data_IF_768741058259
#
_entry.id   IF_768741058259
#
_cell.length_a   1.000
_cell.length_b   1.000
_cell.length_c   1.000
_cell.angle_alpha   90.00
_cell.angle_beta   90.00
_cell.angle_gamma   90.00
#
_symmetry.space_group_name_H-M   'P 1'
#
loop_
_entity.id
_entity.type
_entity.pdbx_description
1 polymer ?
#
# COMPACT_ATOMS: atom_id res chain seq x y z
N UNK A 1 -35.93 9.71 -15.25
CA UNK A 1 -34.58 9.84 -14.72
C UNK A 1 -33.79 9.47 -15.56
N UNK A 2 -33.60 10.67 -16.65
CA UNK A 2 -32.68 10.53 -17.79
C UNK A 2 -31.67 11.50 -17.48
N UNK A 3 -30.33 10.86 -18.14
CA UNK A 3 -29.16 11.73 -18.00
C UNK A 3 -29.10 12.80 -18.96
N UNK A 4 -29.32 14.19 -18.02
CA UNK A 4 -29.41 15.66 -18.44
C UNK A 4 -31.01 16.20 -18.42
N UNK A 5 -31.67 15.63 -17.51
CA UNK A 5 -33.27 15.82 -17.40
C UNK A 5 -32.93 16.90 -16.55
N UNK A 6 -34.17 17.83 -16.20
CA UNK A 6 -34.64 19.12 -15.31
C UNK A 6 -34.71 18.01 -13.95
N UNK A 7 -34.16 18.41 -12.71
CA UNK A 7 -34.49 18.22 -11.13
C UNK A 7 -34.61 19.24 -10.62
N UNK A 8 -35.72 19.22 -9.83
CA UNK A 8 -36.03 20.30 -8.38
C UNK A 8 -35.12 20.60 -7.36
N UNK A 9 -34.93 19.15 -6.30
CA UNK A 9 -34.46 19.04 -5.82
C UNK A 9 -32.93 18.29 -5.46
N UNK A 10 -31.78 18.42 -5.08
CA UNK A 10 -30.77 17.41 -4.28
C UNK A 10 -31.27 16.39 -4.14
N UNK A 11 -31.20 15.17 -5.06
CA UNK A 11 -31.21 13.54 -4.23
C UNK A 11 -30.36 13.05 -5.27
N UNK A 12 -30.11 12.05 -4.49
CA UNK A 12 -29.34 10.62 -4.99
C UNK A 12 -30.27 9.34 -5.26
N UNK A 13 -30.52 8.91 -6.22
CA UNK A 13 -31.34 7.49 -6.88
C UNK A 13 -30.22 6.29 -6.86
N UNK A 14 -30.19 5.56 -6.23
CA UNK A 14 -28.89 4.12 -6.55
C UNK A 14 -30.34 2.99 -7.11
N UNK A 15 -29.76 2.49 -8.50
CA UNK A 15 -30.42 1.37 -9.01
C UNK A 15 -29.44 0.42 -8.82
N UNK A 16 -29.51 -1.13 -9.17
CA UNK A 16 -29.08 -1.86 -9.56
C UNK A 16 -27.76 -1.91 -10.83
N UNK A 17 -26.32 -1.26 -10.81
CA UNK A 17 -25.78 -1.08 -12.26
C UNK A 17 -25.52 0.68 -12.25
N UNK A 18 -26.85 1.52 -11.60
CA UNK A 18 -26.73 2.28 -12.25
C UNK A 18 -26.98 3.98 -11.02
N UNK A 19 -26.17 4.51 -10.57
CA UNK A 19 -26.71 5.91 -10.09
C UNK A 19 -27.19 6.90 -10.78
N UNK A 20 -28.17 7.45 -10.34
CA UNK A 20 -28.50 9.16 -10.72
C UNK A 20 -28.48 9.91 -9.30
N UNK A 21 -27.97 11.14 -9.72
CA UNK A 21 -27.67 12.03 -8.61
C UNK A 21 -28.12 13.76 -9.24
N UNK A 22 -29.07 14.40 -8.63
CA UNK A 22 -29.28 15.41 -9.29
C UNK A 22 -28.85 16.43 -8.62
N UNK A 23 -28.44 17.26 -9.29
CA UNK A 23 -27.24 18.15 -8.85
C UNK A 23 -26.57 19.57 -9.63
N UNK A 24 -25.69 20.02 -9.77
CA UNK A 24 -25.07 21.23 -10.41
C UNK A 24 -23.87 20.47 -10.93
N UNK A 25 -23.37 20.09 -12.35
CA UNK A 25 -21.85 19.08 -12.13
C UNK A 25 -20.76 20.14 -12.87
N UNK A 26 -19.48 20.29 -11.98
CA UNK A 26 -18.64 21.19 -12.76
C UNK A 26 -17.89 19.76 -13.48
N UNK A 27 -17.56 20.31 -14.85
CA UNK A 27 -16.93 19.70 -15.80
C UNK A 27 -15.36 19.58 -15.79
N UNK A 28 -14.54 20.84 -14.43
CA UNK A 28 -13.21 21.03 -14.78
C UNK A 28 -12.77 20.42 -12.59
N UNK A 29 -11.90 19.71 -12.75
CA UNK A 29 -11.08 19.03 -11.99
C UNK A 29 -9.67 20.36 -11.70
N UNK A 30 -9.78 20.97 -10.23
CA UNK A 30 -10.18 20.31 -9.13
C UNK A 30 -11.11 20.75 -8.40
N UNK A 31 -12.20 19.99 -7.87
CA UNK A 31 -13.08 20.15 -7.22
C UNK A 31 -12.43 21.34 -6.07
N UNK A 32 -12.78 22.28 -5.38
CA UNK A 32 -12.95 23.00 -4.46
C UNK A 32 -11.60 23.90 -4.72
N UNK A 33 -11.87 24.70 -6.31
CA UNK A 33 -10.97 25.97 -6.36
C UNK A 33 -12.16 27.21 -5.83
N UNK A 34 -11.74 28.27 -5.03
CA UNK A 34 -12.23 29.20 -4.76
C UNK A 34 -13.77 29.87 -5.67
N UNK A 35 -14.45 30.09 -4.92
CA UNK A 35 -15.81 30.53 -5.72
C UNK A 35 -15.14 31.86 -7.05
N UNK A 36 -15.79 32.15 -7.94
CA UNK A 36 -15.95 33.01 -8.87
C UNK A 36 -15.67 34.28 -8.50
N UNK A 37 -14.72 34.97 -9.00
CA UNK A 37 -13.88 36.11 -8.58
C UNK A 37 -13.58 36.94 -9.75
N UNK A 38 -14.57 37.81 -10.66
CA UNK A 38 -14.27 38.49 -11.69
C UNK A 38 -13.69 39.28 -11.28
N UNK A 39 -13.56 40.24 -9.86
CA UNK A 39 -12.72 40.64 -9.70
C UNK A 39 -11.05 40.74 -9.47
N UNK A 40 -10.89 39.39 -9.05
CA UNK A 40 -9.94 38.91 -9.14
C UNK A 40 -9.14 38.38 -10.60
N UNK A 41 -10.36 38.37 -11.27
CA UNK A 41 -9.56 37.42 -12.40
C UNK A 41 -9.69 36.48 -13.29
N UNK A 42 -10.66 35.38 -12.66
CA UNK A 42 -10.94 34.18 -12.37
C UNK A 42 -12.34 34.07 -13.24
N UNK A 43 -12.30 33.99 -14.35
CA UNK A 43 -13.60 33.55 -15.32
C UNK A 43 -13.98 32.19 -15.89
N UNK A 44 -13.03 31.25 -15.86
CA UNK A 44 -13.19 29.91 -16.70
C UNK A 44 -13.33 28.70 -16.12
N UNK A 45 -12.96 28.66 -14.57
CA UNK A 45 -12.86 27.67 -14.01
C UNK A 45 -14.50 27.55 -12.87
N UNK A 46 -15.31 28.20 -13.42
CA UNK A 46 -16.38 28.65 -12.27
C UNK A 46 -17.59 27.00 -12.85
N UNK A 47 -18.06 26.69 -11.68
CA UNK A 47 -19.06 26.07 -11.41
C UNK A 47 -20.67 27.10 -11.92
N UNK A 48 -21.19 26.88 -13.05
CA UNK A 48 -22.09 28.18 -12.42
C UNK A 48 -23.29 27.29 -11.90
N UNK A 49 -23.47 27.66 -10.47
CA UNK A 49 -24.85 27.17 -9.86
C UNK A 49 -25.60 27.80 -9.91
N UNK A 50 -25.72 29.34 -10.66
CA UNK A 50 -27.42 30.07 -11.52
C UNK A 50 -27.54 28.72 -12.45
N UNK A 51 -27.36 27.89 -12.90
CA UNK A 51 -28.56 26.76 -13.72
C UNK A 51 -28.98 25.81 -12.67
N UNK A 52 -30.04 25.80 -13.54
CA UNK A 52 -30.69 24.55 -12.88
C UNK A 52 -30.54 23.22 -13.00
N UNK A 53 -30.72 22.62 -11.41
CA UNK A 53 -30.06 21.45 -11.60
C UNK A 53 -30.27 20.30 -12.51
N UNK A 54 -29.50 19.56 -13.18
CA UNK A 54 -30.17 18.28 -13.94
C UNK A 54 -29.65 17.01 -13.07
N UNK A 55 -30.81 15.77 -13.30
CA UNK A 55 -29.85 14.09 -13.06
C UNK A 55 -28.71 13.85 -13.82
N UNK A 56 -27.80 13.17 -13.44
CA UNK A 56 -26.47 13.33 -14.01
C UNK A 56 -26.39 11.61 -13.10
N UNK A 57 -26.40 10.52 -14.57
CA UNK A 57 -26.70 9.12 -14.32
C UNK A 57 -25.25 8.49 -15.03
N UNK A 58 -25.02 7.23 -13.70
CA UNK A 58 -23.70 6.54 -14.85
C UNK A 58 -24.42 5.55 -14.14
N UNK A 59 -24.20 4.65 -15.62
CA UNK A 59 -24.36 3.21 -15.52
C UNK A 59 -22.94 2.39 -15.54
N UNK A 60 -23.05 2.07 -14.33
CA UNK A 60 -21.97 1.10 -13.64
C UNK A 60 -21.98 -0.81 -14.21
N UNK A 61 -20.94 -1.77 -13.74
CA UNK A 61 -21.71 -2.96 -13.79
C UNK A 61 -22.76 -3.27 -12.65
N UNK A 62 -23.34 -4.08 -12.84
CA UNK A 62 -24.71 -4.76 -11.71
C UNK A 62 -23.63 -4.91 -10.50
N UNK A 63 -24.52 -4.78 -9.23
CA UNK A 63 -23.56 -5.21 -7.49
C UNK A 63 -23.49 -6.82 -7.45
N UNK A 64 -22.05 -6.82 -7.47
CA UNK A 64 -21.97 -8.64 -6.82
C UNK A 64 -23.32 -9.13 -6.15
N UNK A 65 -23.53 -10.54 -6.31
CA UNK A 65 -24.52 -11.13 -5.99
C UNK A 65 -24.37 -11.23 -4.18
N UNK A 66 -25.16 -11.61 -3.46
CA UNK A 66 -25.29 -12.02 -2.20
C UNK A 66 -25.71 -13.29 -2.09
N UNK A 67 -24.33 -13.96 -1.12
CA UNK A 67 -22.85 -13.81 -0.53
C UNK A 67 -22.19 -13.26 -2.14
N UNK A 68 -21.21 -12.22 -1.43
CA UNK A 68 -20.34 -11.68 -2.48
C UNK A 68 -19.53 -12.80 -2.63
N UNK A 69 -19.09 -13.50 -4.02
CA UNK A 69 -17.95 -13.89 -4.18
C UNK A 69 -16.61 -13.26 -3.77
N UNK A 70 -15.92 -14.34 -3.83
CA UNK A 70 -14.32 -13.91 -3.50
C UNK A 70 -13.57 -14.31 -4.40
N UNK A 71 -12.66 -13.23 -4.08
CA UNK A 71 -11.26 -13.50 -5.33
C UNK A 71 -10.91 -14.98 -5.34
N UNK A 72 -10.82 -15.37 -6.16
CA UNK A 72 -10.12 -17.30 -6.72
C UNK A 72 -11.54 -17.93 -6.35
N UNK A 73 -12.66 -17.45 -6.01
CA UNK A 73 -13.98 -18.53 -6.21
C UNK A 73 -14.07 -18.71 -7.85
N UNK A 74 -15.02 -20.06 -8.34
CA UNK A 74 -15.31 -20.42 -9.50
C UNK A 74 -16.30 -19.49 -9.85
N UNK A 75 -16.43 -18.97 -11.46
CA UNK A 75 -16.96 -18.10 -11.84
C UNK A 75 -17.87 -18.73 -13.38
N UNK A 76 -18.90 -18.42 -13.52
CA UNK A 76 -19.78 -19.27 -14.53
C UNK A 76 -19.17 -18.66 -15.79
N UNK A 77 -19.20 -17.66 -15.91
CA UNK A 77 -19.28 -17.01 -17.39
C UNK A 77 -18.07 -15.96 -17.48
N UNK A 78 -17.48 -16.32 -18.38
CA UNK A 78 -15.90 -15.31 -18.40
C UNK A 78 -16.43 -14.04 -18.96
N UNK A 79 -15.46 -12.59 -18.63
CA UNK A 79 -15.91 -11.56 -18.61
C UNK A 79 -17.05 -10.98 -17.52
N UNK A 80 -17.45 -11.63 -17.15
CA UNK A 80 -18.49 -10.83 -16.02
C UNK A 80 -17.73 -10.24 -15.16
N UNK A 81 -18.39 -9.32 -14.88
CA UNK A 81 -17.79 -8.20 -13.59
C UNK A 81 -19.03 -7.75 -12.92
N UNK A 82 -18.77 -7.55 -11.72
CA UNK A 82 -19.41 -6.99 -10.68
C UNK A 82 -18.89 -6.08 -10.00
N UNK A 83 -19.66 -4.95 -9.57
CA UNK A 83 -19.21 -3.63 -8.24
C UNK A 83 -19.20 -4.26 -6.89
N UNK A 84 -17.93 -4.18 -6.61
CA UNK A 84 -18.34 -4.21 -4.99
C UNK A 84 -18.82 -3.71 -4.05
N UNK A 85 -18.92 -2.64 -4.02
CA UNK A 85 -19.73 -1.65 -3.04
C UNK A 85 -20.68 -0.89 -4.28
N UNK A 86 -22.12 -0.37 -3.39
CA UNK A 86 -22.92 0.98 -3.76
C UNK A 86 -22.21 2.21 -3.11
N UNK A 87 -22.75 2.74 -4.02
CA UNK A 87 -23.09 3.31 -5.39
C UNK A 87 -22.14 2.74 -6.59
N UNK A 88 -22.44 2.99 -7.42
CA UNK A 88 -21.46 2.20 -8.85
C UNK A 88 -21.08 3.90 -9.04
N UNK A 89 -19.75 3.70 -8.89
CA UNK A 89 -18.74 5.23 -9.15
C UNK A 89 -18.01 5.15 -10.31
N UNK A 90 -17.54 5.72 -11.03
CA UNK A 90 -16.20 6.32 -12.09
C UNK A 90 -14.79 5.47 -11.01
N UNK A 91 -14.18 4.33 -11.71
CA UNK A 91 -13.21 3.97 -11.11
C UNK A 91 -13.20 3.13 -10.05
N UNK A 92 -14.47 3.08 -10.04
CA UNK A 92 -14.92 1.81 -8.59
C UNK A 92 -13.67 0.71 -8.77
N UNK A 93 -13.42 0.06 -8.19
CA UNK A 93 -13.04 -1.78 -8.13
C UNK A 93 -14.59 -2.45 -8.41
N UNK A 94 -14.37 -3.04 -9.49
CA UNK A 94 -14.97 -4.48 -9.77
C UNK A 94 -14.40 -5.56 -9.86
N UNK A 95 -15.27 -6.64 -9.29
CA UNK A 95 -14.79 -8.32 -9.72
C UNK A 95 -15.15 -8.27 -10.87
N UNK A 96 -14.41 -9.33 -11.77
CA UNK A 96 -14.50 -9.70 -13.21
C UNK A 96 -13.80 -11.01 -13.36
N UNK A 97 -14.89 -12.26 -13.86
CA UNK A 97 -13.99 -13.42 -14.09
C UNK A 97 -13.22 -13.57 -15.19
N UNK A 98 -12.24 -14.39 -15.01
CA UNK A 98 -10.97 -14.39 -16.07
C UNK A 98 -10.72 -16.02 -15.68
N UNK A 99 -10.29 -16.45 -16.50
CA UNK A 99 -9.95 -18.09 -16.71
C UNK A 99 -10.81 -18.83 -15.70
N UNK A 100 -11.66 -18.42 -15.28
CA UNK A 100 -13.18 -19.00 -14.79
C UNK A 100 -13.02 -18.99 -13.46
N UNK A 101 -11.96 -18.03 -13.11
CA UNK A 101 -12.11 -17.09 -11.42
C UNK A 101 -12.58 -15.86 -11.40
N UNK A 102 -13.06 -15.81 -9.78
CA UNK A 102 -13.10 -14.11 -9.54
C UNK A 102 -12.16 -13.98 -9.60
N UNK A 103 -11.50 -12.60 -10.21
CA UNK A 103 -10.38 -11.68 -10.08
C UNK A 103 -10.65 -10.30 -9.82
N UNK A 104 -9.90 -9.58 -9.02
CA UNK A 104 -9.73 -8.07 -9.21
C UNK A 104 -8.97 -7.46 -10.49
N UNK A 105 -9.61 -6.89 -11.37
CA UNK A 105 -8.61 -6.45 -12.80
C UNK A 105 -7.74 -5.27 -12.23
N UNK A 106 -7.28 -5.49 -10.91
CA UNK A 106 -5.96 -5.15 -10.61
C UNK A 106 -4.84 -5.86 -10.51
N UNK A 107 -3.56 -5.01 -11.16
CA UNK A 107 -2.01 -5.54 -11.40
C UNK A 107 -1.80 -5.93 -9.65
N UNK A 108 -2.53 -5.64 -8.78
CA UNK A 108 -2.14 -5.92 -7.52
C UNK A 108 -2.38 -6.74 -6.51
N UNK A 109 -2.56 -7.57 -6.74
CA UNK A 109 -1.98 -9.04 -6.17
C UNK A 109 -0.72 -9.54 -7.03
N UNK A 110 0.43 -9.68 -5.63
CA UNK A 110 1.96 -9.47 -5.77
C UNK A 110 1.63 -11.23 -6.18
N UNK A 111 2.30 -11.63 -7.75
CA UNK A 111 2.09 -12.39 -7.93
C UNK A 111 3.85 -13.58 -7.05
N UNK A 112 3.99 -14.09 -6.47
CA UNK A 112 4.89 -14.74 -5.44
C UNK A 112 5.69 -16.01 -6.22
N UNK A 113 5.30 -16.42 -7.82
CA UNK A 113 6.05 -17.71 -8.10
C UNK A 113 6.85 -16.89 -9.28
N UNK A 114 8.15 -18.05 -8.82
CA UNK A 114 9.15 -18.20 -10.20
C UNK A 114 8.68 -18.33 -11.46
N UNK A 115 7.55 -18.52 -11.69
CA UNK A 115 7.51 -19.46 -13.30
C UNK A 115 6.84 -17.71 -13.89
N UNK A 116 6.28 -16.88 -13.27
CA UNK A 116 5.79 -15.31 -13.45
C UNK A 116 7.02 -14.43 -13.08
N UNK A 117 7.85 -14.49 -13.21
CA UNK A 117 9.51 -13.88 -12.77
C UNK A 117 10.42 -14.20 -13.82
N UNK A 118 11.81 -13.30 -13.92
CA UNK A 118 12.68 -13.13 -14.98
C UNK A 118 13.58 -12.99 -14.26
N UNK A 119 14.52 -12.41 -14.38
CA UNK A 119 16.05 -11.83 -14.12
C UNK A 119 16.03 -12.29 -12.46
N UNK A 120 15.67 -13.42 -11.70
CA UNK A 120 15.87 -13.31 -10.72
C UNK A 120 17.11 -13.13 -9.83
N UNK A 121 17.40 -12.80 -8.78
CA UNK A 121 18.67 -12.75 -8.34
C UNK A 121 18.25 -12.65 -6.97
N UNK A 122 18.77 -13.69 -6.08
CA UNK A 122 18.73 -13.61 -4.53
C UNK A 122 19.40 -12.65 -3.61
N UNK A 123 19.17 -12.43 -2.86
CA UNK A 123 19.77 -11.19 -1.78
C UNK A 123 20.77 -12.15 -1.11
N UNK A 124 22.16 -11.53 -1.88
CA UNK A 124 23.38 -12.32 -0.97
C UNK A 124 23.41 -11.19 0.46
N UNK A 125 24.61 -11.36 1.29
CA UNK A 125 24.96 -11.44 2.49
C UNK A 125 25.82 -9.70 2.62
N UNK A 126 26.07 -8.87 1.75
CA UNK A 126 26.25 -7.47 1.34
C UNK A 126 25.12 -6.65 1.38
N UNK A 127 24.18 -7.21 0.26
CA UNK A 127 22.88 -6.67 0.12
C UNK A 127 22.09 -6.62 1.00
N UNK A 128 21.59 -7.80 1.95
CA UNK A 128 21.04 -8.25 3.51
C UNK A 128 21.42 -6.65 4.19
N UNK A 129 22.75 -6.80 4.50
CA UNK A 129 23.20 -5.74 5.52
C UNK A 129 23.16 -4.24 4.78
N UNK A 130 23.65 -4.05 3.76
CA UNK A 130 22.82 -2.67 3.29
C UNK A 130 20.97 -2.30 3.47
N UNK A 131 20.49 -3.32 3.35
CA UNK A 131 19.08 -2.63 3.42
C UNK A 131 18.59 -3.25 5.04
N UNK A 132 19.21 -4.16 5.74
CA UNK A 132 19.46 -3.54 7.24
C UNK A 132 19.64 -2.13 7.70
N UNK A 133 20.55 -1.51 7.23
CA UNK A 133 21.14 -0.12 7.44
C UNK A 133 20.30 0.48 6.89
N UNK A 134 19.47 0.34 5.71
CA UNK A 134 19.12 1.27 4.74
C UNK A 134 17.73 1.47 5.70
N UNK A 135 17.21 -0.04 6.32
CA UNK A 135 16.25 0.05 7.56
C UNK A 135 16.10 1.46 8.40
N UNK A 136 17.17 1.05 9.21
CA UNK A 136 17.52 1.57 10.80
C UNK A 136 17.48 2.97 10.98
N UNK A 137 17.54 3.23 9.35
CA UNK A 137 17.77 4.89 9.41
C UNK A 137 16.62 5.39 8.72
N UNK A 138 15.55 4.31 8.48
CA UNK A 138 14.07 5.48 8.39
C UNK A 138 13.90 6.07 9.59
N UNK A 139 13.24 7.19 9.21
CA UNK A 139 12.57 7.89 10.53
C UNK A 139 11.00 7.68 10.23
N UNK A 140 10.46 7.20 11.73
CA UNK A 140 9.55 7.26 11.81
C UNK A 140 8.24 8.25 12.01
N UNK A 141 7.67 8.84 11.60
CA UNK A 141 6.72 10.16 11.80
C UNK A 141 5.02 9.86 12.40
N UNK A 142 4.97 10.34 12.91
CA UNK A 142 3.08 10.53 12.80
C UNK A 142 2.59 11.51 12.16
N UNK A 143 1.67 11.48 11.47
CA UNK A 143 1.13 12.51 10.50
C UNK A 143 -0.23 12.51 10.72
N UNK A 144 -1.17 13.44 10.38
CA UNK A 144 -2.52 13.55 9.43
C UNK A 144 -2.27 13.84 7.93
N UNK A 145 -3.42 13.50 7.54
CA UNK A 145 -3.39 13.79 5.83
C UNK A 145 -4.38 15.60 6.13
N UNK A 146 -3.83 16.33 4.39
CA UNK A 146 -4.30 17.24 4.77
C UNK A 146 -5.66 17.81 4.20
N UNK A 147 -6.37 16.46 3.74
CA UNK A 147 -7.64 16.44 2.67
C UNK A 147 -8.23 15.43 2.90
N UNK A 148 -8.04 14.19 4.02
CA UNK A 148 -8.92 12.70 4.47
C UNK A 148 -8.93 13.21 5.77
N UNK A 149 -8.54 11.54 6.24
CA UNK A 149 -8.94 11.08 7.85
C UNK A 149 -8.05 11.88 8.67
N UNK A 150 -9.01 12.27 9.52
CA UNK A 150 -8.52 13.77 10.62
C UNK A 150 -7.62 13.08 11.75
N UNK A 151 -7.54 11.27 11.45
CA UNK A 151 -7.51 10.24 12.32
C UNK A 151 -5.47 10.56 11.98
N UNK A 152 -5.18 10.57 13.70
CA UNK A 152 -3.28 10.23 13.06
C UNK A 152 -3.13 9.04 12.95
N UNK A 153 -1.64 8.91 12.13
CA UNK A 153 -1.31 7.36 11.24
C UNK A 153 0.13 7.82 11.63
N UNK A 154 0.50 6.58 11.62
CA UNK A 154 2.10 5.89 12.04
C UNK A 154 2.75 5.63 10.81
N UNK A 155 4.03 6.05 10.44
CA UNK A 155 4.33 5.76 9.00
C UNK A 155 5.90 6.44 8.61
N UNK A 156 5.81 6.68 7.73
CA UNK A 156 7.28 7.48 6.92
C UNK A 156 6.97 8.38 5.82
N UNK A 157 8.27 8.89 5.82
CA UNK A 157 7.88 10.13 4.71
C UNK A 157 9.05 9.74 3.31
N UNK A 158 8.30 9.88 2.51
CA UNK A 158 8.94 9.48 1.36
C UNK A 158 10.21 9.96 0.88
N UNK A 159 10.23 10.98 0.84
CA UNK A 159 11.25 12.28 0.63
C UNK A 159 12.32 11.62 1.73
N UNK A 160 12.25 11.38 2.77
CA UNK A 160 13.47 11.34 3.64
C UNK A 160 14.14 9.72 3.42
N UNK A 161 13.33 8.76 2.40
CA UNK A 161 13.84 7.50 1.61
C UNK A 161 15.58 7.60 1.02
N UNK A 162 16.54 6.89 0.48
CA UNK A 162 17.41 6.89 -0.19
C UNK A 162 16.64 6.73 -1.25
N UNK A 163 17.28 7.10 -2.02
CA UNK A 163 17.36 6.77 -3.75
C UNK A 163 17.19 5.29 -3.90
N UNK A 164 16.30 5.00 -5.05
CA UNK A 164 16.25 3.44 -5.26
C UNK A 164 16.29 2.32 -4.19
N UNK A 165 16.02 2.74 -2.99
CA UNK A 165 14.93 2.27 -1.79
C UNK A 165 13.72 1.36 -2.32
N UNK A 166 14.23 -0.28 -2.26
CA UNK A 166 12.90 -1.11 -2.69
C UNK A 166 11.57 -0.78 -1.63
N UNK A 167 11.66 0.04 -0.98
CA UNK A 167 10.03 -0.11 0.15
C UNK A 167 9.42 1.43 -0.86
N UNK A 168 10.03 2.06 -1.67
CA UNK A 168 9.56 3.35 -2.15
C UNK A 168 9.24 2.92 -3.99
N UNK A 169 8.45 3.03 -5.06
CA UNK A 169 7.95 2.87 -6.21
C UNK A 169 9.02 3.84 -6.93
N UNK A 170 9.71 3.35 -7.97
CA UNK A 170 10.35 4.47 -8.99
C UNK A 170 9.92 5.72 -8.95
N UNK A 171 8.80 5.97 -9.53
CA UNK A 171 8.04 6.89 -9.04
C UNK A 171 8.18 7.86 -7.99
N UNK A 172 8.50 7.32 -7.02
CA UNK A 172 8.91 7.93 -5.23
C UNK A 172 7.18 8.69 -5.31
N UNK A 173 5.78 8.55 -5.88
CA UNK A 173 4.77 9.15 -5.19
C UNK A 173 4.06 8.09 -4.23
N UNK A 174 4.52 6.94 -4.32
CA UNK A 174 3.88 6.07 -3.34
C UNK A 174 4.94 4.76 -3.00
N UNK A 175 4.60 4.03 -1.77
CA UNK A 175 5.29 3.02 -0.92
C UNK A 175 5.05 1.92 -1.72
N UNK A 176 6.21 0.79 -2.45
CA UNK A 176 5.84 -0.71 -2.50
C UNK A 176 5.92 -1.18 -0.74
N UNK A 177 4.71 -1.43 -0.65
CA UNK A 177 4.53 -2.29 0.04
C UNK A 177 4.99 -3.43 0.55
N UNK A 178 5.29 -4.50 -0.68
CA UNK A 178 5.74 -5.83 -1.01
C UNK A 178 7.66 -5.54 -0.69
N UNK A 179 7.93 -4.16 -1.74
CA UNK A 179 9.71 -4.27 -1.56
C UNK A 179 9.18 -3.93 0.06
N UNK A 180 9.05 -2.89 0.72
CA UNK A 180 9.37 -2.54 2.06
C UNK A 180 8.99 -4.13 3.20
N UNK A 181 8.26 -4.87 3.10
CA UNK A 181 8.35 -5.67 3.68
C UNK A 181 9.38 -6.77 3.41
N UNK A 182 9.53 -6.83 2.23
CA UNK A 182 10.66 -7.83 1.99
C UNK A 182 12.10 -7.49 2.62
N UNK A 183 12.49 -5.95 2.33
CA UNK A 183 13.53 -5.15 3.33
C UNK A 183 13.51 -5.55 4.68
N UNK A 184 12.53 -5.74 4.90
CA UNK A 184 12.60 -5.71 6.57
C UNK A 184 12.46 -7.16 7.16
N UNK A 185 12.11 -7.89 6.46
CA UNK A 185 12.54 -9.31 6.07
C UNK A 185 13.62 -9.81 6.38
N UNK A 186 14.45 -8.89 5.48
CA UNK A 186 16.05 -9.32 5.02
C UNK A 186 16.81 -8.72 6.38
N UNK A 187 16.25 -7.45 6.98
CA UNK A 187 16.84 -6.58 7.81
C UNK A 187 16.49 -7.64 9.67
N UNK A 188 15.15 -8.26 9.32
CA UNK A 188 15.02 -9.27 10.52
C UNK A 188 16.30 -10.67 10.40
N UNK A 189 16.25 -11.26 9.45
CA UNK A 189 17.04 -12.38 9.76
C UNK A 189 18.66 -11.32 9.49
N UNK A 190 19.07 -10.62 9.21
CA UNK A 190 20.76 -10.20 9.32
C UNK A 190 20.84 -9.54 10.70
N UNK A 191 19.55 -9.28 11.59
CA UNK A 191 20.02 -8.80 12.89
C UNK A 191 19.87 -10.56 13.68
N UNK A 192 19.74 -11.47 13.16
CA UNK A 192 19.68 -12.51 13.95
C UNK A 192 20.68 -13.17 14.06
N UNK A 193 21.40 -13.36 12.80
CA UNK A 193 22.34 -13.73 12.66
C UNK A 193 23.88 -13.08 13.84
N UNK A 194 23.33 -11.59 13.60
CA UNK A 194 24.62 -10.83 14.85
C UNK A 194 24.05 -11.44 15.91
N UNK A 195 23.24 -11.55 16.29
CA UNK A 195 22.47 -12.15 17.89
C UNK A 195 23.06 -13.46 17.67
N UNK A 196 22.90 -13.85 17.38
CA UNK A 196 23.88 -15.75 17.49
C UNK A 196 25.09 -15.54 16.99
N UNK A 197 26.02 -14.72 16.89
CA UNK A 197 27.25 -14.71 16.73
C UNK A 197 27.45 -14.00 17.92
N UNK A 198 27.06 -13.05 18.44
CA UNK A 198 27.47 -11.91 19.83
C UNK A 198 26.83 -13.07 20.99
N UNK A 199 25.67 -14.21 21.00
CA UNK A 199 25.61 -15.44 22.11
C UNK A 199 26.77 -16.48 22.16
N UNK A 200 27.46 -16.75 21.30
CA UNK A 200 28.49 -17.64 20.84
C UNK A 200 29.62 -17.10 21.06
N UNK A 201 29.84 -15.76 21.01
CA UNK A 201 31.15 -15.18 21.38
C UNK A 201 31.04 -14.68 23.22
N UNK A 202 29.67 -14.44 23.82
CA UNK A 202 29.62 -14.28 24.78
C UNK A 202 29.56 -15.35 25.62
N UNK A 203 29.10 -16.29 25.17
CA UNK A 203 29.73 -18.00 25.93
C UNK A 203 30.91 -18.36 25.95
N UNK A 204 31.47 -17.81 24.70
CA UNK A 204 32.95 -17.93 24.86
C UNK A 204 34.10 -17.53 25.97
N UNK A 205 33.40 -15.95 26.29
CA UNK A 205 34.06 -15.23 26.74
C UNK A 205 33.56 -15.54 28.66
N UNK A 206 32.62 -15.78 28.45
CA UNK A 206 32.13 -16.53 30.14
C UNK A 206 32.73 -17.90 30.19
N UNK A 207 33.07 -18.62 29.13
CA UNK A 207 33.90 -20.07 29.90
C UNK A 207 35.56 -19.50 30.30
N UNK A 208 36.18 -18.70 28.93
CA UNK A 208 37.18 -18.54 29.34
C UNK A 208 37.88 -17.43 30.16
N UNK A 209 36.94 -16.48 31.16
CA UNK A 209 36.51 -16.18 32.42
C UNK A 209 36.29 -16.83 33.74
N UNK A 210 35.87 -17.84 33.43
CA UNK A 210 35.04 -19.15 34.33
C UNK A 210 35.73 -19.67 34.48
N UNK A 211 36.91 -20.08 33.70
CA UNK A 211 38.18 -21.49 34.20
C UNK A 211 38.75 -20.95 35.09
N UNK A 212 38.79 -21.87 36.36
CA UNK A 212 40.65 -21.52 37.13
C UNK A 212 41.91 -21.53 36.01
N UNK A 213 42.45 -20.78 36.60
CA UNK A 213 44.13 -21.08 35.71
C UNK A 213 44.67 -22.23 36.71
N UNK A 214 44.69 -23.23 36.04
CA UNK A 214 45.49 -23.96 36.64
C UNK A 214 47.32 -23.75 37.22
N UNK A 215 47.49 -23.63 38.38
CA UNK A 215 48.78 -23.33 38.82
C UNK A 215 49.52 -24.25 38.33
N UNK A 216 51.02 -23.96 37.53
CA UNK A 216 52.16 -24.43 36.69
C UNK A 216 52.70 -25.78 38.15
N UNK A 217 53.37 -26.91 37.61
CA UNK A 217 53.16 -27.94 38.29
C UNK A 217 54.82 -27.69 38.88
N UNK A 218 54.66 -27.27 40.48
CA UNK A 218 55.68 -27.46 41.33
C UNK A 218 57.01 -28.46 40.77
N UNK A 219 58.20 -28.03 40.59
CA UNK A 219 59.41 -28.92 40.42
C UNK A 219 59.18 -29.64 41.33
N UNK A 220 60.14 -30.88 41.31
CA UNK A 220 59.94 -31.84 42.53
C UNK A 220 61.45 -31.46 43.48
N UNK A 221 61.57 -31.07 44.76
CA UNK A 221 62.77 -30.98 45.28
C UNK A 221 63.65 -31.81 45.51
N UNK A 222 64.86 -31.82 44.69
CA UNK A 222 65.96 -33.02 45.09
C UNK A 222 66.10 -32.88 46.76
N UNK A 223 66.30 -34.12 47.63
CA UNK A 223 66.74 -34.15 48.53
C UNK A 223 68.50 -34.28 48.74
N UNK A 224 69.23 -33.62 48.96
CA UNK A 224 70.53 -34.17 49.34
C UNK A 224 71.00 -33.64 50.26
#
# INVERSE_FOLDING_TARGET
MEDGESCSATSTCSYDGSSCTCGVFCRSYPVGQPPCNPDAGITTNCCDQTKPPTWHCFDGPAYCPTPRPHVGDPCAKEGDSCALAPPAECGQMVLSCRQGRWELPMAQCPISTARAKQDITYVGPAEAERLREELLRVRLATYRYKASDPSQHLGFIIEDMPDGSPAVLSSRERVDLYGYVSMTVAAIQEQQKQIDLLQTELARVKRDCGAPKEAPPSRPTQSH
#
